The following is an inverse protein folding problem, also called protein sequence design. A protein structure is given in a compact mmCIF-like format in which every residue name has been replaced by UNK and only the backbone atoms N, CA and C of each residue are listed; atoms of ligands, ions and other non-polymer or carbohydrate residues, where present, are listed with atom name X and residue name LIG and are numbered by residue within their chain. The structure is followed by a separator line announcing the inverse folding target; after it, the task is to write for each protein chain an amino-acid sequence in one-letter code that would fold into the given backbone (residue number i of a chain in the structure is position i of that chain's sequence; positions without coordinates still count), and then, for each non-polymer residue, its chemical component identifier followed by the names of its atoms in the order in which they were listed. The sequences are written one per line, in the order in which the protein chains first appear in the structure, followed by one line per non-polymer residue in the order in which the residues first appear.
data_IF_364774319095
#
_entry.id   IF_364774319095
#
_cell.length_a   1.000
_cell.length_b   1.000
_cell.length_c   1.000
_cell.angle_alpha   90.00
_cell.angle_beta   90.00
_cell.angle_gamma   90.00
#
_symmetry.space_group_name_H-M   'P 1'
#
loop_
_entity.id
_entity.type
_entity.pdbx_description
1 polymer ?
#
# COMPACT_ATOMS: atom_id res chain seq x y z
N UNK A 1 -15.19 10.08 -3.97
CA UNK A 1 -14.26 8.94 -4.06
C UNK A 1 -15.30 8.00 -3.20
N UNK A 2 -15.43 6.50 -4.40
CA UNK A 2 -16.32 5.74 -3.57
C UNK A 2 -14.84 4.38 -3.74
N UNK A 3 -15.14 2.99 -3.33
CA UNK A 3 -14.44 2.00 -3.62
C UNK A 3 -14.49 1.77 -5.15
N UNK A 4 -15.20 2.24 -5.70
CA UNK A 4 -14.88 2.73 -7.37
C UNK A 4 -13.72 3.00 -7.67
N UNK A 5 -13.02 3.65 -7.67
CA UNK A 5 -12.28 4.39 -7.99
C UNK A 5 -10.49 3.96 -7.40
N UNK A 6 -10.84 2.68 -6.95
CA UNK A 6 -9.20 1.90 -6.59
C UNK A 6 -8.93 0.74 -7.49
N UNK A 7 -7.88 0.63 -7.46
CA UNK A 7 -7.66 -0.64 -8.36
C UNK A 7 -8.59 -2.06 -8.10
N UNK A 8 -8.39 -3.30 -9.23
CA UNK A 8 -9.39 -4.26 -8.93
C UNK A 8 -8.88 -4.95 -7.71
N UNK A 9 -6.95 -4.98 -7.41
CA UNK A 9 -6.64 -5.91 -6.44
C UNK A 9 -7.27 -5.26 -5.18
N UNK A 10 -7.16 -3.95 -4.67
CA UNK A 10 -7.78 -3.70 -3.51
C UNK A 10 -8.96 -3.28 -2.99
N UNK A 11 -9.96 -3.50 -4.08
CA UNK A 11 -11.35 -3.37 -4.74
C UNK A 11 -11.78 -4.95 -3.65
N UNK A 12 -11.11 -5.84 -4.41
CA UNK A 12 -11.15 -7.66 -3.97
C UNK A 12 -10.72 -7.54 -2.33
N UNK A 13 -9.28 -7.11 -1.85
CA UNK A 13 -9.13 -6.69 -0.42
C UNK A 13 -10.38 -6.27 0.65
N UNK A 14 -10.87 -5.02 0.39
CA UNK A 14 -11.83 -4.12 0.61
C UNK A 14 -13.36 -5.27 0.76
N UNK A 15 -13.58 -6.07 -0.03
CA UNK A 15 -14.81 -6.59 -0.69
C UNK A 15 -14.98 -7.99 0.56
N UNK A 16 -13.39 -8.71 0.32
CA UNK A 16 -13.13 -9.88 1.53
C UNK A 16 -13.50 -9.32 3.23
N UNK A 17 -12.80 -7.88 3.32
CA UNK A 17 -12.70 -7.19 4.81
C UNK A 17 -14.27 -7.13 5.34
N UNK A 18 -14.91 -6.54 4.14
CA UNK A 18 -16.51 -5.92 4.74
C UNK A 18 -17.50 -7.35 4.56
N UNK A 19 -17.20 -8.45 4.14
CA UNK A 19 -17.77 -9.69 4.15
C UNK A 19 -17.55 -10.35 5.89
N UNK A 20 -16.22 -9.86 6.15
CA UNK A 20 -15.99 -10.61 7.61
C UNK A 20 -17.14 -9.89 8.66
N UNK A 21 -17.33 -9.04 8.70
CA UNK A 21 -18.93 -8.15 9.77
C UNK A 21 -18.15 -7.24 10.73
N UNK A 22 -16.61 -7.56 10.86
CA UNK A 22 -16.17 -7.46 12.27
C UNK A 22 -14.80 -5.87 11.89
N UNK A 23 -15.25 -5.38 10.75
CA UNK A 23 -14.28 -4.18 10.47
C UNK A 23 -14.86 -2.69 11.01
N UNK A 24 -14.11 -2.21 11.76
CA UNK A 24 -14.35 -0.62 12.20
C UNK A 24 -13.55 0.03 11.20
N UNK A 25 -14.40 1.21 11.53
CA UNK A 25 -14.21 2.05 10.21
C UNK A 25 -12.78 2.30 10.14
N UNK A 26 -12.18 2.75 10.91
CA UNK A 26 -10.96 2.85 11.10
C UNK A 26 -9.64 1.81 10.19
N UNK A 27 -10.08 0.48 10.25
CA UNK A 27 -9.36 -0.41 9.07
C UNK A 27 -9.92 -0.53 7.68
N UNK A 28 -10.58 0.29 7.47
CA UNK A 28 -11.38 0.88 6.20
C UNK A 28 -10.50 1.57 5.62
N UNK A 29 -10.40 2.70 6.59
CA UNK A 29 -9.13 3.66 6.44
C UNK A 29 -7.46 3.31 6.07
N UNK A 30 -7.40 2.62 7.20
CA UNK A 30 -6.17 2.10 7.16
C UNK A 30 -5.63 1.15 5.50
N UNK A 31 -6.79 0.66 5.17
CA UNK A 31 -6.67 0.19 3.61
C UNK A 31 -6.63 1.20 2.56
N UNK A 32 -7.70 1.99 2.89
CA UNK A 32 -7.38 2.80 1.82
C UNK A 32 -6.49 4.36 1.49
N UNK A 33 -5.67 4.23 2.67
CA UNK A 33 -4.53 5.47 2.80
C UNK A 33 -3.37 4.79 3.28
N UNK A 34 -3.01 3.52 3.37
CA UNK A 34 -1.70 2.58 3.88
C UNK A 34 -0.47 2.85 2.57
N UNK A 35 -1.10 3.32 1.42
CA UNK A 35 -0.51 3.78 -0.30
C UNK A 35 0.07 5.19 0.04
N UNK A 36 -0.85 5.96 0.68
CA UNK A 36 -0.67 7.61 1.02
C UNK A 36 0.90 7.44 1.72
N UNK A 37 1.37 9.18 1.14
CA UNK A 37 2.98 9.25 1.41
C UNK A 37 2.72 10.46 2.22
N UNK A 38 3.74 10.85 3.01
CA UNK A 38 3.85 11.59 4.17
C UNK A 38 3.63 13.57 3.38
N UNK A 39 4.48 13.50 1.77
CA UNK A 39 4.88 13.82 0.72
C UNK A 39 3.55 14.83 0.00
N UNK A 40 2.41 14.07 0.28
CA UNK A 40 1.32 13.81 -0.67
C UNK A 40 1.46 13.18 -2.38
N UNK A 41 2.72 12.53 -2.40
CA UNK A 41 3.14 11.89 -3.74
C UNK A 41 2.47 10.26 -3.69
N UNK A 42 1.47 10.02 -2.78
CA UNK A 42 0.70 8.90 -2.61
C UNK A 42 -0.44 9.15 -3.78
N UNK A 43 -1.02 7.57 -3.76
CA UNK A 43 -2.66 7.45 -3.99
C UNK A 43 -3.09 6.88 -3.61
N UNK A 44 -4.61 6.94 -3.18
CA UNK A 44 -5.32 7.70 -4.25
C UNK A 44 -5.60 9.36 -4.06
N UNK A 45 -5.92 9.23 -2.73
CA UNK A 45 -6.13 11.00 -2.50
C UNK A 45 -4.84 11.90 -3.01
N UNK A 46 -3.55 11.79 -2.66
CA UNK A 46 -2.36 12.55 -2.16
C UNK A 46 -2.84 13.04 -0.81
N UNK A 47 -3.19 13.01 -0.01
CA UNK A 47 -3.06 13.17 1.38
C UNK A 47 -1.50 13.30 1.89
N UNK A 48 -1.77 14.36 2.50
CA UNK A 48 -0.45 15.51 3.00
C UNK A 48 -0.75 15.39 4.65
N UNK A 49 0.55 14.85 5.10
CA UNK A 49 1.02 15.28 6.56
C UNK A 49 0.07 15.04 7.38
N UNK A 50 -0.18 15.99 8.06
CA UNK A 50 -1.54 15.36 9.34
C UNK A 50 -3.34 15.15 8.38
N UNK A 51 -3.03 14.86 7.47
CA UNK A 51 -4.50 14.50 6.37
C UNK A 51 -4.46 12.91 6.40
N UNK A 52 -3.49 12.00 6.82
CA UNK A 52 -3.34 11.23 7.08
C UNK A 52 -3.33 10.16 8.17
N UNK A 53 -4.29 9.68 8.03
CA UNK A 53 -4.73 8.18 9.82
C UNK A 53 -3.47 8.17 10.21
N UNK A 54 -3.38 8.13 11.93
CA UNK A 54 -2.05 7.61 12.36
C UNK A 54 -1.93 6.06 12.53
N UNK A 55 -2.70 5.68 11.96
CA UNK A 55 -2.44 3.86 11.83
C UNK A 55 -2.28 3.60 10.40
N UNK A 56 -2.43 4.76 9.15
CA UNK A 56 -2.13 4.36 8.01
C UNK A 56 -0.62 4.77 7.77
N UNK A 57 -0.37 5.91 8.78
CA UNK A 57 1.51 6.21 9.03
C UNK A 57 2.14 4.94 9.18
N UNK A 58 1.57 4.48 10.77
CA UNK A 58 2.48 3.22 11.17
C UNK A 58 2.24 2.03 9.88
N UNK A 59 1.44 1.65 9.40
CA UNK A 59 1.38 1.01 8.57
C UNK A 59 2.19 1.17 7.04
N UNK A 60 2.20 2.46 6.53
CA UNK A 60 2.86 2.48 5.64
C UNK A 60 4.56 2.68 6.15
N UNK A 61 4.76 3.12 6.92
CA UNK A 61 6.48 2.88 7.34
C UNK A 61 6.90 1.02 8.00
N UNK A 62 5.69 0.38 8.09
CA UNK A 62 5.86 -1.09 8.57
C UNK A 62 6.04 -1.33 7.46
N UNK A 63 5.61 -1.24 5.92
CA UNK A 63 5.76 -1.65 4.71
C UNK A 63 6.56 -1.39 4.32
N UNK A 64 7.30 -0.01 4.04
CA UNK A 64 8.26 0.16 3.87
C UNK A 64 9.64 -0.54 4.09
N UNK A 65 9.57 -0.62 5.78
CA UNK A 65 10.81 -1.24 6.14
C UNK A 65 10.80 -3.03 6.27
N UNK A 66 9.80 -3.42 6.40
CA UNK A 66 9.50 -4.78 5.53
C UNK A 66 10.56 -5.08 3.92
N UNK A 67 9.64 -3.86 3.10
CA UNK A 67 10.61 -3.92 1.43
C UNK A 67 12.11 -3.87 1.63
N UNK A 68 12.52 -2.65 2.69
CA UNK A 68 14.02 -2.48 2.69
C UNK A 68 14.25 -3.80 3.92
N UNK A 69 14.04 -4.70 4.17
CA UNK A 69 14.30 -5.55 5.11
C UNK A 69 14.33 -7.15 4.58
N UNK A 70 13.65 -7.25 3.59
CA UNK A 70 13.09 -8.34 2.89
C UNK A 70 14.17 -9.03 1.83
N UNK A 71 14.72 -9.90 2.10
CA UNK A 71 15.44 -10.41 0.78
C UNK A 71 14.89 -10.15 -0.13
N UNK A 72 14.10 -9.96 -1.21
CA UNK A 72 13.77 -9.84 -2.49
C UNK A 72 15.00 -10.58 -3.43
N UNK A 73 14.89 -11.69 -3.63
CA UNK A 73 15.28 -12.60 -4.82
C UNK A 73 14.91 -12.01 -6.21
N UNK A 74 15.53 -10.65 -6.62
CA UNK A 74 15.26 -10.43 -7.90
C UNK A 74 16.06 -11.74 -8.77
N UNK A 75 15.26 -12.94 -9.06
CA UNK A 75 15.13 -13.43 -10.19
C UNK A 75 15.64 -12.97 -11.37
N UNK A 76 16.61 -12.84 -12.42
CA UNK A 76 16.70 -12.34 -13.11
C UNK A 76 18.36 -12.12 -13.65
N UNK A 77 19.08 -13.37 -14.02
CA UNK A 77 20.84 -13.01 -14.73
C UNK A 77 21.00 -11.54 -15.64
N UNK A 78 21.86 -11.47 -14.89
CA UNK A 78 22.83 -10.24 -15.83
C UNK A 78 23.67 -11.71 -17.03
N UNK A 79 22.84 -11.04 -18.22
CA UNK A 79 23.32 -11.50 -19.54
C UNK A 79 24.56 -10.97 -19.94
N UNK A 80 25.65 -11.23 -19.05
CA UNK A 80 26.97 -10.67 -19.58
C UNK A 80 26.50 -10.64 -21.03
N UNK A 81 27.44 -9.45 -21.40
CA UNK A 81 27.20 -8.86 -23.02
C UNK A 81 28.64 -8.43 -23.25
N UNK A 82 29.61 -9.06 -22.47
CA UNK A 82 31.17 -9.42 -23.20
C UNK A 82 30.87 -10.09 -23.84
N UNK A 83 30.67 -10.58 -25.61
CA UNK A 83 31.10 -10.91 -26.17
C UNK A 83 32.95 -10.73 -26.49
N UNK A 84 33.23 -11.99 -26.14
CA UNK A 84 34.69 -12.09 -26.11
C UNK A 84 35.10 -13.14 -27.46
#
# INVERSE_FOLDING_TARGET
FGISDLPISWRKGYKILDKSGEISEEIGIIVLQHHERYNGNGYPRGLKGDQIHIYAKICTMADVFDALTSYRKFKGEKNSTFNA
#
